data_IF_640713652563
#
_entry.id   IF_640713652563
#
_cell.length_a   1.000
_cell.length_b   1.000
_cell.length_c   1.000
_cell.angle_alpha   90.00
_cell.angle_beta   90.00
_cell.angle_gamma   90.00
#
_symmetry.space_group_name_H-M   'P 1'
#
loop_
_entity.id
_entity.type
_entity.pdbx_description
1 polymer ?
#
# COMPACT_ATOMS: atom_id res chain seq x y z
N UNK A 1 33.11 -9.10 -65.50
CA UNK A 1 34.34 -7.90 -65.41
C UNK A 1 33.79 -7.06 -64.65
N UNK A 2 34.56 -6.40 -63.54
CA UNK A 2 34.49 -5.34 -62.75
C UNK A 2 33.20 -4.53 -61.96
N UNK A 3 33.26 -4.13 -60.90
CA UNK A 3 34.50 -3.60 -59.91
C UNK A 3 33.88 -3.90 -58.55
N UNK A 4 35.11 -3.94 -57.88
CA UNK A 4 34.86 -3.97 -56.28
C UNK A 4 35.42 -1.92 -56.03
N UNK A 5 35.62 -1.69 -54.49
CA UNK A 5 35.80 -0.27 -54.69
C UNK A 5 34.97 0.83 -54.64
N UNK A 6 34.17 1.20 -53.02
CA UNK A 6 34.91 1.97 -51.98
C UNK A 6 34.04 2.20 -51.28
N UNK A 7 34.09 1.86 -49.95
CA UNK A 7 33.47 1.88 -48.63
C UNK A 7 34.24 3.37 -47.84
N UNK A 8 33.54 4.47 -48.13
CA UNK A 8 34.06 5.95 -47.30
C UNK A 8 34.73 5.60 -46.24
N UNK A 9 35.85 6.70 -45.70
CA UNK A 9 36.65 6.54 -45.33
C UNK A 9 36.05 7.33 -43.96
N UNK A 10 35.20 8.01 -43.78
CA UNK A 10 34.36 8.75 -42.82
C UNK A 10 34.08 7.88 -41.65
N UNK A 11 32.97 6.35 -41.67
CA UNK A 11 32.88 5.96 -41.04
C UNK A 11 33.66 4.95 -39.59
N UNK A 12 35.16 4.92 -40.21
CA UNK A 12 36.35 4.66 -39.52
C UNK A 12 36.50 5.74 -38.09
N UNK A 13 36.90 6.98 -38.95
CA UNK A 13 36.93 8.50 -37.94
C UNK A 13 36.41 8.48 -37.01
N UNK A 14 34.73 8.30 -37.10
CA UNK A 14 33.46 8.06 -36.18
C UNK A 14 33.44 7.03 -35.01
N UNK A 15 33.83 6.04 -35.57
CA UNK A 15 34.20 5.22 -34.26
C UNK A 15 34.78 5.12 -33.65
N UNK A 16 36.19 5.59 -34.07
CA UNK A 16 37.25 5.74 -33.21
C UNK A 16 37.13 7.01 -32.21
N UNK A 17 36.34 8.21 -32.47
CA UNK A 17 35.61 9.35 -31.73
C UNK A 17 35.14 8.87 -30.62
N UNK A 18 34.03 7.84 -30.66
CA UNK A 18 33.20 7.36 -29.95
C UNK A 18 33.88 6.21 -28.81
N UNK A 19 34.77 5.53 -29.66
CA UNK A 19 35.47 4.63 -28.35
C UNK A 19 36.48 5.39 -27.37
N UNK A 20 36.70 6.38 -27.82
CA UNK A 20 37.44 7.77 -26.48
C UNK A 20 36.91 8.54 -26.09
N UNK A 21 35.84 8.12 -26.37
CA UNK A 21 34.56 9.47 -25.12
C UNK A 21 34.26 7.88 -24.49
N UNK A 22 33.87 6.89 -24.57
CA UNK A 22 33.70 5.71 -23.18
C UNK A 22 34.62 5.65 -22.41
N UNK A 23 35.95 5.59 -22.97
CA UNK A 23 36.96 5.33 -22.41
C UNK A 23 37.24 6.28 -20.98
N UNK A 24 37.34 8.08 -21.71
CA UNK A 24 37.43 8.80 -20.91
C UNK A 24 35.84 9.02 -19.66
N UNK A 25 34.78 8.56 -19.99
CA UNK A 25 33.98 8.54 -18.95
C UNK A 25 33.98 7.55 -18.02
N UNK A 26 34.65 5.79 -17.99
CA UNK A 26 34.51 5.38 -17.85
C UNK A 26 35.77 5.69 -16.38
N UNK A 27 36.79 6.30 -17.10
CA UNK A 27 37.72 6.68 -16.08
C UNK A 27 37.12 7.66 -15.40
N UNK A 28 36.13 8.10 -15.37
CA UNK A 28 35.77 9.46 -14.86
C UNK A 28 34.40 9.00 -13.75
N UNK A 29 34.23 8.18 -13.92
CA UNK A 29 32.76 7.34 -13.35
C UNK A 29 33.95 6.41 -12.05
N UNK A 30 34.76 5.53 -12.30
CA UNK A 30 36.01 5.07 -11.45
C UNK A 30 36.61 5.78 -10.71
N UNK A 31 36.75 7.56 -10.97
CA UNK A 31 37.39 8.15 -9.94
C UNK A 31 36.28 8.80 -8.79
N UNK A 32 35.07 9.09 -9.41
CA UNK A 32 33.72 9.15 -8.60
C UNK A 32 33.48 8.23 -7.56
N UNK A 33 33.62 7.08 -7.79
CA UNK A 33 33.26 6.14 -7.13
C UNK A 33 34.32 5.21 -5.90
N UNK A 34 35.18 5.79 -6.41
CA UNK A 34 36.51 5.45 -4.77
C UNK A 34 36.73 7.05 -4.81
N UNK A 35 36.16 7.94 -4.75
CA UNK A 35 36.04 9.44 -4.08
C UNK A 35 35.01 8.86 -3.04
N UNK A 36 33.61 8.14 -3.33
CA UNK A 36 32.54 7.86 -2.46
C UNK A 36 32.64 6.86 -1.75
N UNK A 37 33.53 5.59 -1.87
CA UNK A 37 33.74 4.50 -0.96
C UNK A 37 34.66 5.28 0.03
N UNK A 38 36.00 6.61 -0.53
CA UNK A 38 36.88 7.02 0.25
C UNK A 38 35.89 7.64 1.74
N UNK A 39 34.86 8.41 1.17
CA UNK A 39 34.09 8.87 1.86
C UNK A 39 33.20 8.18 3.21
N UNK A 40 33.08 7.13 2.46
CA UNK A 40 32.04 5.97 3.04
C UNK A 40 33.03 5.13 4.41
N UNK A 41 34.17 5.32 4.35
CA UNK A 41 35.02 4.80 5.27
C UNK A 41 35.63 5.70 6.04
N UNK A 42 35.46 7.05 5.78
CA UNK A 42 35.51 7.67 7.20
C UNK A 42 34.55 8.21 7.73
N UNK A 43 33.49 8.07 7.45
CA UNK A 43 32.35 8.26 7.88
C UNK A 43 32.47 7.07 9.61
N UNK A 44 32.54 5.85 8.83
CA UNK A 44 32.34 4.28 9.39
C UNK A 44 33.29 4.71 11.06
N UNK A 45 34.35 4.89 10.48
CA UNK A 45 35.90 5.62 11.90
C UNK A 45 35.43 6.58 13.04
N UNK A 46 34.50 7.28 12.82
CA UNK A 46 34.11 8.54 13.14
C UNK A 46 33.21 7.75 14.49
N UNK A 47 32.57 7.13 14.00
CA UNK A 47 30.85 6.57 15.02
C UNK A 47 31.46 5.91 16.12
N UNK A 48 32.45 5.00 15.81
CA UNK A 48 33.30 4.19 17.02
C UNK A 48 33.95 4.84 18.10
N UNK A 49 34.23 6.34 18.19
CA UNK A 49 34.66 7.06 19.14
C UNK A 49 33.67 7.57 20.12
N UNK A 50 32.48 7.28 19.86
CA UNK A 50 31.10 7.58 20.87
C UNK A 50 30.71 6.33 21.51
N UNK A 51 30.96 5.64 21.65
CA UNK A 51 30.27 4.61 22.33
C UNK A 51 30.73 3.85 23.50
N UNK A 52 31.95 4.66 24.41
CA UNK A 52 32.61 4.63 25.33
C UNK A 52 32.10 5.49 26.84
N UNK A 53 31.24 6.64 27.07
CA UNK A 53 30.53 7.23 28.25
C UNK A 53 29.49 6.84 28.57
N UNK A 54 29.40 6.12 29.74
CA UNK A 54 28.21 6.40 30.92
C UNK A 54 26.89 5.25 30.18
N UNK A 55 27.48 4.09 31.15
CA UNK A 55 26.29 3.00 31.26
C UNK A 55 25.71 3.86 33.20
N UNK A 56 24.72 4.41 33.18
CA UNK A 56 24.77 4.58 34.60
C UNK A 56 23.02 3.92 34.33
N UNK A 57 23.22 2.91 35.21
CA UNK A 57 22.29 1.76 36.16
C UNK A 57 21.59 2.33 37.03
N UNK A 58 20.21 2.89 36.47
CA UNK A 58 19.28 3.28 38.01
C UNK A 58 18.04 2.21 37.67
N UNK A 59 17.78 1.24 38.58
CA UNK A 59 17.13 -0.11 38.96
C UNK A 59 16.05 0.78 39.56
N UNK A 60 14.87 1.53 38.93
CA UNK A 60 13.87 2.19 39.80
C UNK A 60 12.83 0.64 40.21
N UNK A 61 13.08 0.75 41.38
CA UNK A 61 12.36 -0.73 42.33
C UNK A 61 10.69 0.32 42.49
N UNK A 62 10.25 0.05 41.55
CA UNK A 62 8.72 -0.27 41.22
C UNK A 62 8.03 -0.86 42.34
N UNK A 63 7.65 -0.80 43.92
CA UNK A 63 7.46 -1.80 44.75
C UNK A 63 5.83 -1.75 44.63
N UNK A 64 5.08 -2.36 43.90
CA UNK A 64 3.47 -2.67 43.55
C UNK A 64 3.10 -2.99 44.84
N UNK A 65 2.67 -2.22 45.56
CA UNK A 65 1.79 -2.16 46.91
C UNK A 65 0.40 -2.85 46.18
N UNK A 66 -0.13 -4.41 46.55
CA UNK A 66 -0.87 -5.31 46.39
C UNK A 66 -1.47 -4.86 47.80
N UNK A 67 -2.97 -3.79 46.87
CA UNK A 67 -4.13 -3.88 48.10
C UNK A 67 -5.00 -4.94 47.91
N UNK A 68 -5.32 -5.65 49.25
CA UNK A 68 -6.46 -6.57 49.39
C UNK A 68 -8.02 -6.00 50.16
N UNK A 69 -8.85 -5.68 48.94
CA UNK A 69 -10.00 -5.24 49.88
C UNK A 69 -10.78 -5.79 48.76
N UNK A 70 -11.28 -6.57 49.45
CA UNK A 70 -13.10 -7.46 48.90
C UNK A 70 -13.19 -8.05 48.18
N UNK A 71 -12.72 -9.38 48.01
CA UNK A 71 -13.73 -10.92 47.78
C UNK A 71 -14.92 -10.87 48.59
N UNK A 72 -16.07 -10.19 48.11
CA UNK A 72 -17.32 -10.62 48.87
C UNK A 72 -18.71 -10.96 48.16
N UNK A 73 -18.62 -12.44 48.16
CA UNK A 73 -19.96 -13.48 47.78
C UNK A 73 -20.88 -12.56 48.08
N UNK A 74 -21.89 -12.70 46.95
CA UNK A 74 -23.11 -12.92 46.82
C UNK A 74 -23.90 -13.96 45.96
N UNK A 75 -23.86 -15.36 46.59
CA UNK A 75 -24.74 -16.50 46.04
C UNK A 75 -26.28 -16.00 45.62
N UNK A 76 -26.64 -15.64 44.39
CA UNK A 76 -28.23 -15.49 44.54
C UNK A 76 -29.12 -16.55 43.49
N UNK A 77 -29.37 -17.60 44.06
CA UNK A 77 -30.11 -18.16 43.67
C UNK A 77 -31.55 -18.13 43.44
N UNK A 78 -31.71 -17.07 42.38
CA UNK A 78 -33.49 -17.27 42.02
C UNK A 78 -34.40 -18.42 41.04
N UNK A 79 -34.97 -19.54 41.50
CA UNK A 79 -35.73 -20.12 40.71
C UNK A 79 -36.73 -19.01 40.87
N UNK A 80 -37.16 -19.09 39.61
CA UNK A 80 -38.75 -18.22 39.01
C UNK A 80 -39.18 -18.58 37.87
N UNK A 81 -39.99 -19.85 37.58
CA UNK A 81 -40.73 -20.31 37.10
C UNK A 81 -41.86 -19.04 36.34
N UNK A 82 -41.65 -18.42 35.57
CA UNK A 82 -42.89 -17.65 35.04
C UNK A 82 -43.26 -17.98 33.48
N UNK A 83 -43.76 -18.67 33.04
CA UNK A 83 -44.74 -19.03 31.86
C UNK A 83 -45.07 -18.03 30.98
N UNK A 84 -44.97 -17.58 29.58
CA UNK A 84 -45.44 -16.56 28.99
C UNK A 84 -45.29 -17.48 27.46
N UNK A 85 -46.68 -17.56 27.06
CA UNK A 85 -46.74 -17.53 25.62
C UNK A 85 -45.46 -16.81 24.66
N UNK A 86 -45.23 -17.49 23.98
CA UNK A 86 -44.32 -16.89 22.50
C UNK A 86 -45.40 -16.79 21.52
N UNK A 87 -45.81 -15.75 21.51
CA UNK A 87 -45.99 -14.91 20.19
C UNK A 87 -45.00 -14.33 19.80
N UNK A 88 -44.53 -14.94 18.42
CA UNK A 88 -43.30 -14.98 17.84
C UNK A 88 -44.42 -13.42 16.78
N UNK A 89 -43.90 -12.26 17.62
CA UNK A 89 -43.69 -10.94 16.89
C UNK A 89 -42.53 -10.61 16.23
N UNK A 90 -42.53 -10.86 14.68
CA UNK A 90 -41.33 -10.68 13.44
C UNK A 90 -41.64 -9.00 13.76
N UNK A 91 -41.11 -8.38 14.68
CA UNK A 91 -40.62 -6.86 14.99
C UNK A 91 -39.18 -6.24 15.18
N UNK A 92 -38.34 -5.28 14.49
CA UNK A 92 -37.72 -4.96 14.95
C UNK A 92 -36.13 -4.83 15.33
N UNK A 93 -35.94 -5.30 13.64
CA UNK A 93 -34.33 -4.75 13.32
C UNK A 93 -34.11 -3.71 12.68
N UNK A 94 -34.10 -2.51 13.48
CA UNK A 94 -33.64 -0.93 12.45
C UNK A 94 -32.77 -1.12 13.15
N UNK A 95 -31.72 -0.73 11.72
CA UNK A 95 -30.48 -0.40 11.67
C UNK A 95 -29.97 0.18 12.95
N UNK A 96 -28.36 -0.79 13.14
CA UNK A 96 -27.32 -0.20 13.49
C UNK A 96 -26.48 -1.18 12.40
N UNK A 97 -25.92 0.00 11.37
CA UNK A 97 -25.37 -0.70 10.30
C UNK A 97 -24.15 -1.36 10.89
N UNK A 98 -24.10 -2.85 11.38
CA UNK A 98 -23.30 -3.72 11.68
C UNK A 98 -22.47 -4.69 10.29
N UNK A 99 -21.04 -4.02 10.05
CA UNK A 99 -21.10 -4.79 9.12
C UNK A 99 -21.01 -6.68 9.36
N UNK A 100 -21.31 -7.39 8.19
CA UNK A 100 -21.20 -8.58 8.34
C UNK A 100 -20.08 -9.64 8.56
N UNK A 101 -19.82 -9.70 9.52
CA UNK A 101 -18.13 -10.22 10.16
C UNK A 101 -17.82 -11.46 9.47
N UNK A 102 -19.08 -12.52 8.97
CA UNK A 102 -18.96 -13.38 8.26
C UNK A 102 -18.84 -13.20 7.21
N UNK A 103 -19.58 -12.57 6.41
CA UNK A 103 -19.41 -12.41 4.87
C UNK A 103 -18.05 -11.46 4.83
N UNK A 104 -17.14 -11.03 5.57
CA UNK A 104 -16.23 -10.33 5.64
C UNK A 104 -15.45 -11.30 5.65
N UNK A 105 -15.09 -12.95 6.52
CA UNK A 105 -14.28 -13.53 6.82
C UNK A 105 -14.78 -14.36 5.85
N UNK A 106 -15.57 -14.55 4.89
CA UNK A 106 -15.87 -15.92 3.85
C UNK A 106 -15.13 -15.31 2.55
N UNK A 107 -15.08 -13.66 2.52
CA UNK A 107 -14.06 -12.91 1.28
C UNK A 107 -12.91 -13.16 1.79
N UNK A 108 -12.13 -12.93 2.68
CA UNK A 108 -10.91 -13.45 3.47
C UNK A 108 -10.43 -14.57 2.93
N UNK A 109 -11.16 -15.44 3.61
CA UNK A 109 -11.00 -17.05 3.03
C UNK A 109 -11.13 -17.19 2.11
N UNK A 110 -11.96 -16.57 1.05
CA UNK A 110 -11.87 -16.66 -0.72
C UNK A 110 -10.50 -16.29 -1.59
N UNK A 111 -10.14 -15.05 -0.75
CA UNK A 111 -9.03 -14.31 -1.02
C UNK A 111 -7.57 -15.19 -0.94
N UNK A 112 -7.45 -16.03 0.48
CA UNK A 112 -6.63 -16.31 0.81
C UNK A 112 -6.14 -18.07 -0.05
N UNK A 113 -7.60 -18.89 -0.68
CA UNK A 113 -7.73 -19.74 -1.38
C UNK A 113 -6.86 -19.43 -2.68
N UNK A 114 -7.54 -18.37 -2.62
CA UNK A 114 -7.00 -17.91 -4.25
C UNK A 114 -5.57 -17.76 -4.27
N UNK A 115 -5.05 -17.03 -2.78
CA UNK A 115 -3.46 -16.77 -3.52
C UNK A 115 -2.67 -18.48 -3.16
N UNK A 116 -3.32 -19.13 -2.41
CA UNK A 116 -2.57 -20.19 -2.19
C UNK A 116 -2.21 -21.26 -3.46
N UNK A 117 -3.04 -20.78 -4.38
CA UNK A 117 -2.51 -21.36 -5.97
C UNK A 117 -1.37 -21.13 -6.41
N UNK A 118 -0.62 -19.77 -5.98
CA UNK A 118 0.41 -19.29 -6.55
C UNK A 118 1.29 -20.18 -6.14
N UNK A 119 3.12 -20.00 -6.27
CA UNK A 119 4.11 -20.50 -5.69
C UNK A 119 4.27 -19.61 -4.63
N UNK A 120 5.29 -20.17 -3.69
CA UNK A 120 5.38 -19.37 -2.30
C UNK A 120 5.96 -18.01 -2.52
N UNK A 121 6.90 -17.58 -3.52
CA UNK A 121 8.08 -16.36 -3.79
C UNK A 121 6.22 -15.90 -5.05
N UNK A 122 5.85 -15.91 -5.17
CA UNK A 122 4.74 -15.45 -5.89
C UNK A 122 3.60 -15.18 -4.95
N UNK A 123 3.40 -15.58 -4.05
CA UNK A 123 2.12 -15.31 -3.38
C UNK A 123 2.77 -14.52 -2.28
N UNK A 124 4.00 -14.26 -1.95
CA UNK A 124 4.89 -13.26 -1.25
C UNK A 124 4.72 -11.95 -2.00
N UNK A 125 4.65 -12.12 -2.84
CA UNK A 125 4.90 -10.95 -4.04
C UNK A 125 3.54 -10.12 -3.93
N UNK A 126 2.70 -11.16 -4.04
CA UNK A 126 0.75 -10.43 -3.95
C UNK A 126 0.40 -10.25 -2.60
N UNK A 127 0.68 -10.70 -1.67
CA UNK A 127 0.53 -10.41 -0.34
C UNK A 127 1.24 -8.78 -0.42
N UNK A 128 2.53 -9.00 -0.60
CA UNK A 128 3.03 -7.67 -0.31
C UNK A 128 2.67 -6.64 -1.21
N UNK A 129 1.93 -7.09 -2.74
CA UNK A 129 1.01 -5.75 -3.53
C UNK A 129 -0.12 -5.65 -2.85
N UNK A 130 -0.84 -6.28 -2.78
CA UNK A 130 -2.40 -6.45 -1.74
C UNK A 130 -3.40 -6.29 -3.29
N UNK A 131 -3.50 -5.00 -3.83
CA UNK A 131 -4.18 -4.57 -4.62
C UNK A 131 -3.95 -4.39 -6.35
N UNK A 132 -4.62 -4.60 -6.93
CA UNK A 132 -4.18 -4.32 -8.61
C UNK A 132 -3.78 -3.08 -8.81
N UNK A 133 -2.80 -2.50 -9.65
CA UNK A 133 -2.11 -1.65 -9.71
C UNK A 133 -2.87 -0.82 -11.19
N UNK A 134 -4.18 -1.37 -11.58
CA UNK A 134 -4.61 -0.75 -12.70
C UNK A 134 -6.23 -0.21 -12.09
N UNK A 135 -6.90 -1.50 -11.64
CA UNK A 135 -7.87 -1.41 -10.32
C UNK A 135 -7.49 -1.08 -8.86
N UNK A 136 -7.29 -0.32 -8.45
CA UNK A 136 -6.47 0.01 -7.14
C UNK A 136 -7.43 0.21 -6.15
N UNK A 137 -8.90 -0.08 -6.39
CA UNK A 137 -9.39 -0.63 -5.10
C UNK A 137 -9.57 -2.07 -4.80
N UNK A 138 -9.30 -3.10 -6.32
CA UNK A 138 -9.66 -4.37 -6.09
C UNK A 138 -8.81 -5.26 -5.59
N UNK A 139 -8.89 -6.13 -4.75
CA UNK A 139 -7.98 -6.70 -3.83
C UNK A 139 -7.48 -7.72 -4.57
N UNK A 140 -6.25 -8.37 -4.82
CA UNK A 140 -5.85 -9.83 -5.39
C UNK A 140 -6.05 -10.45 -4.46
N UNK A 141 -7.05 -11.46 -5.57
CA UNK A 141 -7.80 -12.78 -4.96
C UNK A 141 -8.95 -12.65 -4.91
N UNK A 142 -9.98 -11.30 -5.12
CA UNK A 142 -10.97 -10.93 -5.07
C UNK A 142 -11.84 -11.81 -6.14
N UNK A 143 -11.48 -11.84 -7.35
CA UNK A 143 -11.82 -11.81 -8.70
C UNK A 143 -10.93 -13.49 -9.07
N UNK A 144 -10.93 -14.42 -7.72
CA UNK A 144 -9.99 -15.24 -8.17
C UNK A 144 -8.25 -15.15 -8.15
N UNK A 145 -7.18 -16.31 -8.82
CA UNK A 145 -6.26 -16.35 -8.46
C UNK A 145 -5.40 -15.12 -9.04
N UNK A 146 -4.77 -14.20 -8.92
CA UNK A 146 -3.74 -13.18 -9.18
C UNK A 146 -3.20 -13.37 -10.77
N UNK A 147 -3.15 -13.05 -11.32
CA UNK A 147 -2.25 -13.19 -12.56
C UNK A 147 -0.94 -12.25 -12.50
N UNK A 148 0.46 -12.92 -13.09
CA UNK A 148 2.19 -12.11 -12.60
C UNK A 148 1.71 -12.17 -14.14
N UNK A 149 2.20 -11.03 -14.31
CA UNK A 149 2.80 -10.25 -15.19
C UNK A 149 4.60 -9.51 -15.16
N UNK A 150 5.35 -9.69 -16.20
CA UNK A 150 6.78 -9.19 -16.24
C UNK A 150 6.83 -7.84 -16.55
N UNK A 151 6.95 -6.67 -16.30
CA UNK A 151 6.97 -5.02 -16.48
C UNK A 151 7.65 -4.82 -16.67
N UNK A 152 8.87 -4.18 -16.80
CA UNK A 152 10.44 -3.72 -17.01
C UNK A 152 11.08 -4.94 -16.15
N UNK A 153 11.49 -5.98 -16.14
CA UNK A 153 11.62 -7.35 -15.36
C UNK A 153 11.37 -7.34 -13.76
N UNK A 154 10.23 -6.23 -14.04
CA UNK A 154 9.36 -6.57 -12.39
C UNK A 154 8.34 -7.70 -12.29
N UNK A 155 7.98 -8.34 -10.94
CA UNK A 155 6.74 -9.15 -11.29
C UNK A 155 5.57 -8.29 -10.53
N UNK A 156 4.87 -7.94 -11.46
CA UNK A 156 3.34 -7.26 -11.06
C UNK A 156 2.21 -8.41 -11.63
N UNK A 157 1.59 -8.43 -9.97
CA UNK A 157 0.01 -9.33 -10.19
C UNK A 157 -0.84 -7.98 -10.60
N UNK A 158 -2.14 -9.10 -10.96
CA UNK A 158 -3.29 -8.19 -12.17
C UNK A 158 -4.66 -9.20 -11.39
N UNK A 159 -5.33 -8.29 -11.11
CA UNK A 159 -6.54 -8.82 -10.98
C UNK A 159 -7.50 -9.76 -11.69
N UNK A 160 -7.42 -9.41 -12.87
CA UNK A 160 -7.97 -10.30 -14.32
C UNK A 160 -7.20 -9.98 -15.07
N UNK A 161 -7.77 -11.09 -16.50
CA UNK A 161 -7.13 -10.55 -17.38
C UNK A 161 -7.35 -9.43 -18.48
N UNK A 162 -8.52 -8.43 -18.22
CA UNK A 162 -8.28 -7.81 -19.10
C UNK A 162 -7.42 -6.42 -18.67
N UNK A 163 -6.69 -6.41 -17.59
CA UNK A 163 -5.41 -5.74 -16.93
C UNK A 163 -5.07 -5.63 -17.50
N UNK A 164 -4.15 -6.87 -18.49
CA UNK A 164 -2.46 -7.12 -18.63
C UNK A 164 -2.50 -5.81 -19.77
N UNK A 165 -3.25 -5.64 -20.77
CA UNK A 165 -2.42 -4.90 -21.78
C UNK A 165 -2.72 -3.21 -21.26
N UNK A 166 -3.45 -2.63 -19.81
CA UNK A 166 -3.11 -1.28 -19.79
C UNK A 166 -1.60 -1.32 -18.71
N UNK A 167 -1.61 -2.62 -18.27
CA UNK A 167 -0.67 -2.23 -17.85
C UNK A 167 0.44 -2.91 -18.33
N UNK A 168 0.92 -3.43 -19.52
CA UNK A 168 2.00 -3.41 -19.93
C UNK A 168 2.76 -2.40 -20.59
N UNK A 169 1.15 -1.19 -21.60
CA UNK A 169 1.12 -0.12 -22.23
C UNK A 169 1.60 0.89 -21.06
N UNK A 170 1.06 0.74 -19.43
CA UNK A 170 1.50 1.57 -18.62
C UNK A 170 3.08 1.65 -18.18
N UNK A 171 3.63 0.27 -18.20
CA UNK A 171 5.10 0.26 -18.67
C UNK A 171 5.67 0.66 -16.83
N UNK A 172 6.73 1.73 -16.51
CA UNK A 172 7.43 1.71 -15.69
C UNK A 172 6.68 2.13 -14.87
N UNK A 173 5.00 2.70 -15.26
CA UNK A 173 4.16 3.87 -14.26
C UNK A 173 3.72 2.89 -13.41
N UNK A 174 3.13 1.40 -13.76
CA UNK A 174 2.41 0.05 -13.31
C UNK A 174 3.30 -0.28 -12.32
N UNK A 175 4.65 -0.19 -12.79
CA UNK A 175 6.01 -0.48 -11.95
C UNK A 175 5.87 0.33 -10.54
N UNK A 176 5.67 1.57 -10.64
CA UNK A 176 6.07 2.50 -9.54
C UNK A 176 4.82 2.26 -8.49
N UNK A 177 3.49 2.37 -9.53
CA UNK A 177 2.44 2.14 -8.74
C UNK A 177 2.35 0.55 -7.27
N UNK A 178 2.90 -0.50 -8.09
CA UNK A 178 2.97 -1.66 -7.68
C UNK A 178 4.05 -1.44 -6.29
N UNK A 179 5.38 -1.05 -6.33
CA UNK A 179 6.03 -0.60 -5.54
C UNK A 179 5.14 0.24 -4.30
N UNK A 180 4.17 1.89 -4.74
CA UNK A 180 3.84 2.45 -3.61
C UNK A 180 2.60 1.72 -2.70
N UNK A 181 2.46 0.47 -3.78
CA UNK A 181 0.93 -0.32 -3.12
C UNK A 181 1.60 -1.50 -1.86
N UNK A 182 3.24 -1.98 -2.20
CA UNK A 182 3.78 -2.62 -1.39
C UNK A 182 4.12 -1.62 0.12
N UNK A 183 4.36 -0.46 -0.45
CA UNK A 183 4.75 0.40 0.47
C UNK A 183 3.39 0.70 1.38
N UNK A 184 2.66 0.98 0.98
CA UNK A 184 1.50 1.41 1.77
C UNK A 184 1.13 0.05 2.53
N UNK A 185 1.58 -1.60 2.59
CA UNK A 185 0.81 -2.22 2.32
C UNK A 185 1.87 -2.60 3.67
N UNK A 186 2.92 -2.55 3.71
CA UNK A 186 3.99 -2.67 4.82
C UNK A 186 3.57 -1.66 5.95
N UNK A 187 3.57 -0.75 5.94
CA UNK A 187 2.94 0.73 6.31
C UNK A 187 1.70 0.53 7.28
N UNK A 188 0.46 0.12 6.88
CA UNK A 188 -0.80 0.09 6.97
C UNK A 188 -0.27 -1.29 7.67
N UNK A 189 0.03 -2.19 8.07
CA UNK A 189 0.51 -3.93 8.85
C UNK A 189 1.39 -3.58 10.00
N UNK A 190 1.77 -1.90 10.48
CA UNK A 190 2.28 -1.28 11.42
C UNK A 190 0.74 -0.79 12.40
N UNK A 191 -0.52 -0.45 11.75
CA UNK A 191 -1.51 0.35 12.17
C UNK A 191 -1.93 -1.28 12.98
N UNK A 192 -2.91 -0.51 14.20
CA UNK A 192 -4.10 -1.23 15.00
C UNK A 192 -4.99 -1.59 13.38
N UNK A 193 -5.90 -2.84 13.62
CA UNK A 193 -6.63 -3.36 12.80
C UNK A 193 -7.89 -2.41 12.03
N UNK A 194 -8.16 -1.76 13.20
CA UNK A 194 -9.66 -0.81 13.20
C UNK A 194 -9.19 0.40 12.24
N UNK A 195 -7.83 1.51 12.59
CA UNK A 195 -7.66 2.11 11.82
C UNK A 195 -6.87 1.70 10.40
N UNK A 196 -6.25 0.93 9.86
CA UNK A 196 -6.03 -0.15 8.95
C UNK A 196 -6.97 -0.25 8.31
N UNK A 197 -8.37 -0.64 8.54
CA UNK A 197 -9.68 -0.96 7.82
C UNK A 197 -10.02 0.63 7.37
N UNK A 198 -9.93 1.39 8.10
CA UNK A 198 -10.64 2.73 7.86
C UNK A 198 -9.90 3.43 6.54
N UNK A 199 -8.44 3.00 7.12
CA UNK A 199 -7.27 4.15 5.65
C UNK A 199 -7.01 3.36 4.79
N UNK A 200 -7.99 1.79 4.44
CA UNK A 200 -7.53 0.98 3.66
C UNK A 200 -8.90 1.00 2.51
N UNK A 201 -10.19 1.41 3.41
CA UNK A 201 -11.48 1.81 2.80
C UNK A 201 -11.48 3.33 1.87
N UNK A 202 -10.89 4.34 2.83
CA UNK A 202 -10.30 5.90 2.18
C UNK A 202 -9.21 5.61 0.97
N UNK A 203 -8.35 4.83 1.02
CA UNK A 203 -7.73 4.52 -0.11
C UNK A 203 -6.07 5.41 -0.28
N UNK A 204 -7.13 6.60 -0.77
CA UNK A 204 -6.67 7.72 -0.96
C UNK A 204 -6.19 8.96 -0.04
N UNK A 205 -5.25 9.79 0.02
CA UNK A 205 -5.70 11.06 0.73
C UNK A 205 -6.59 12.01 0.28
N UNK A 206 -7.71 12.82 1.49
CA UNK A 206 -8.62 13.48 1.22
C UNK A 206 -8.29 15.23 0.98
N UNK A 207 -7.38 15.54 0.34
CA UNK A 207 -6.84 16.68 -0.38
C UNK A 207 -6.28 16.13 -1.36
N UNK A 208 -4.69 15.64 -1.48
CA UNK A 208 -4.09 15.17 -2.75
C UNK A 208 -5.41 14.68 -3.83
N UNK A 209 -5.92 13.56 -3.59
CA UNK A 209 -6.61 12.40 -4.52
C UNK A 209 -6.50 11.24 -5.08
N UNK A 210 -5.05 11.38 -5.00
CA UNK A 210 -4.10 10.55 -6.14
C UNK A 210 -2.78 9.85 -5.30
N UNK A 211 -2.64 10.03 -3.96
CA UNK A 211 -1.39 9.44 -2.94
C UNK A 211 -2.08 8.64 -2.62
N UNK A 212 -1.82 7.74 -2.17
CA UNK A 212 -1.84 6.09 -1.85
C UNK A 212 -1.31 6.61 -0.11
N UNK A 213 -2.87 6.50 0.71
CA UNK A 213 -2.51 6.42 2.14
C UNK A 213 -1.26 5.08 2.28
N UNK A 214 -0.13 5.52 3.13
CA UNK A 214 0.94 4.66 3.42
C UNK A 214 2.05 4.41 2.55
N UNK A 215 1.65 4.97 1.27
CA UNK A 215 3.06 4.99 0.43
C UNK A 215 3.79 6.21 0.70
N UNK A 216 3.66 6.86 1.66
CA UNK A 216 4.62 8.15 2.38
C UNK A 216 4.92 7.85 3.86
N UNK A 217 5.32 6.97 4.61
CA UNK A 217 4.87 6.68 5.72
C UNK A 217 3.36 6.59 6.28
N UNK A 218 3.08 6.63 7.50
CA UNK A 218 1.86 6.46 8.50
C UNK A 218 1.25 7.84 7.86
N UNK A 219 -0.40 7.46 7.47
CA UNK A 219 -1.37 8.09 7.34
C UNK A 219 -1.70 9.13 8.47
N UNK A 220 -1.84 10.82 8.14
CA UNK A 220 -2.29 11.13 9.16
C UNK A 220 -3.29 11.29 9.29
N UNK A 221 -4.15 10.92 10.62
CA UNK A 221 -5.72 10.93 10.94
C UNK A 221 -6.37 12.31 11.56
N UNK A 222 -7.13 12.47 11.04
CA UNK A 222 -7.33 14.47 11.05
C UNK A 222 -9.31 14.27 11.23
N UNK A 223 -9.82 14.53 12.50
CA UNK A 223 -11.08 14.66 13.10
C UNK A 223 -11.49 16.31 12.26
N UNK A 224 -12.53 16.18 11.55
CA UNK A 224 -13.32 17.41 11.20
C UNK A 224 -14.81 16.85 11.24
N UNK A 225 -15.30 18.14 12.26
CA UNK A 225 -16.72 17.52 12.49
C UNK A 225 -17.00 16.30 13.08
N UNK A 226 -16.33 15.68 13.86
CA UNK A 226 -16.30 14.56 14.39
C UNK A 226 -16.43 13.00 13.68
N UNK A 227 -15.88 13.41 12.39
CA UNK A 227 -15.68 12.54 11.02
C UNK A 227 -13.76 12.22 11.25
N UNK A 228 -13.60 11.29 10.90
CA UNK A 228 -12.36 11.13 10.41
C UNK A 228 -11.94 10.69 8.96
N UNK A 229 -10.68 11.88 8.84
CA UNK A 229 -10.38 12.15 7.66
C UNK A 229 -8.84 11.14 7.64
N UNK A 230 -8.00 10.89 6.14
CA UNK A 230 -7.22 10.28 6.43
C UNK A 230 -6.07 11.26 5.13
N UNK A 231 -4.85 11.98 5.91
CA UNK A 231 -3.86 12.80 4.89
C UNK A 231 -2.61 11.58 5.01
N UNK A 232 -2.13 12.08 3.49
CA UNK A 232 -0.86 11.25 3.21
C UNK A 232 0.19 12.08 3.52
N UNK A 233 0.38 13.08 4.49
CA UNK A 233 0.97 13.50 5.05
C UNK A 233 0.72 14.66 5.99
N UNK A 234 1.38 15.60 6.38
CA UNK A 234 1.56 16.77 6.89
C UNK A 234 1.27 18.13 6.55
N UNK A 235 2.03 18.03 4.89
CA UNK A 235 1.62 19.05 4.17
C UNK A 235 -0.01 19.13 3.65
N UNK A 236 -0.70 18.67 3.73
CA UNK A 236 -2.34 18.41 3.71
C UNK A 236 -3.22 19.23 4.50
N UNK A 237 -2.79 18.93 6.12
CA UNK A 237 -3.60 19.72 7.25
C UNK A 237 -3.50 20.69 7.09
N UNK A 238 -2.86 22.21 6.54
CA UNK A 238 -3.38 23.38 6.33
C UNK A 238 -4.63 23.66 5.41
N UNK A 239 -4.72 22.54 4.31
CA UNK A 239 -5.67 22.58 3.01
C UNK A 239 -6.55 21.97 3.61
N UNK A 240 -6.86 20.79 4.36
CA UNK A 240 -8.21 20.40 4.74
C UNK A 240 -8.93 21.11 5.91
N UNK A 241 -8.40 21.83 6.61
CA UNK A 241 -8.98 22.19 7.68
C UNK A 241 -9.74 23.77 7.16
N UNK A 242 -8.83 24.23 5.91
CA UNK A 242 -9.13 25.47 5.55
C UNK A 242 -10.78 24.69 4.70
N UNK A 243 -10.71 24.20 4.18
CA UNK A 243 -11.98 23.68 3.71
C UNK A 243 -12.62 22.07 4.27
N UNK A 244 -12.93 22.41 5.40
CA UNK A 244 -13.69 21.19 5.89
C UNK A 244 -14.41 20.00 5.37
N UNK A 245 -15.33 21.05 5.29
CA UNK A 245 -16.67 20.17 4.50
C UNK A 245 -16.23 19.70 3.12
N UNK A 246 -15.78 20.62 2.17
CA UNK A 246 -14.87 19.72 0.78
C UNK A 246 -13.99 18.61 1.26
N UNK A 247 -13.32 18.53 1.96
CA UNK A 247 -12.53 17.32 2.43
C UNK A 247 -13.04 16.36 2.88
N UNK A 248 -14.05 16.59 3.75
CA UNK A 248 -15.21 15.22 4.20
C UNK A 248 -15.67 14.53 3.19
N UNK A 249 -16.79 15.32 2.40
CA UNK A 249 -17.04 15.22 1.27
C UNK A 249 -16.31 14.05 0.32
N UNK A 250 -14.83 14.57 0.02
CA UNK A 250 -13.63 13.85 -0.85
C UNK A 250 -13.52 12.22 0.01
N UNK A 251 -13.28 12.57 1.50
CA UNK A 251 -13.30 11.38 1.97
C UNK A 251 -14.12 10.33 1.76
N UNK A 252 -15.36 11.19 1.85
CA UNK A 252 -16.88 9.95 1.88
C UNK A 252 -16.81 9.22 0.33
N UNK A 253 -16.27 10.05 -0.91
CA UNK A 253 -16.52 9.93 -2.17
C UNK A 253 -15.52 8.77 -2.17
N UNK A 254 -14.00 9.12 -1.77
CA UNK A 254 -13.36 7.54 -1.58
C UNK A 254 -13.77 6.26 -1.27
N UNK A 255 -13.93 6.29 0.14
CA UNK A 255 -14.56 5.24 1.00
C UNK A 255 -16.03 4.61 -0.05
N UNK A 256 -16.84 5.46 -0.47
CA UNK A 256 -17.88 4.76 -1.50
C UNK A 256 -17.56 4.23 -3.01
N UNK A 257 -16.47 4.66 -3.62
CA UNK A 257 -15.21 4.24 -4.62
C UNK A 257 -14.86 3.03 -4.31
N UNK A 258 -14.52 2.51 -3.03
CA UNK A 258 -13.86 1.54 -2.28
C UNK A 258 -14.93 0.48 -2.17
N UNK A 259 -16.20 0.72 -1.66
CA UNK A 259 -17.32 -0.33 -1.32
C UNK A 259 -18.05 -0.75 -2.49
N UNK A 260 -18.36 0.22 -3.54
CA UNK A 260 -18.61 -0.45 -4.59
C UNK A 260 -17.87 -1.18 -5.31
N UNK A 261 -18.40 -3.06 -4.92
CA UNK A 261 -17.48 -4.20 -5.40
C UNK A 261 -17.99 -4.29 -6.87
N UNK A 262 -16.77 -3.90 -7.60
CA UNK A 262 -16.98 -4.00 -9.16
C UNK A 262 -17.89 -3.20 -9.35
N UNK A 263 -16.69 -1.94 -10.04
CA UNK A 263 -17.04 -0.87 -11.43
C UNK A 263 -17.36 -1.75 -12.41
N UNK A 264 -18.71 -1.91 -12.55
CA UNK A 264 -19.30 -2.34 -13.66
C UNK A 264 -18.75 -1.61 -14.76
N UNK A 265 -17.72 -2.77 -15.94
CA UNK A 265 -17.01 -2.10 -16.72
C UNK A 265 -17.53 -1.96 -18.19
N UNK A 266 -18.91 -1.62 -18.17
CA UNK A 266 -19.40 -0.69 -18.99
C UNK A 266 -18.92 0.82 -19.44
N UNK A 267 -18.77 1.04 -18.41
CA UNK A 267 -18.14 3.06 -19.13
C UNK A 267 -16.84 3.10 -19.22
N UNK A 268 -16.02 1.55 -19.53
CA UNK A 268 -14.60 2.08 -20.19
C UNK A 268 -14.81 1.88 -21.30
N UNK A 269 -15.30 2.91 -22.24
CA UNK A 269 -15.15 2.99 -23.89
C UNK A 269 -14.07 3.01 -23.91
N UNK A 270 -12.96 1.70 -24.54
CA UNK A 270 -11.56 2.05 -25.34
C UNK A 270 -11.99 3.07 -26.63
N UNK A 271 -11.50 4.25 -26.47
CA UNK A 271 -11.79 5.07 -27.76
C UNK A 271 -11.41 4.72 -28.62
N UNK A 272 -12.74 4.63 -29.89
CA UNK A 272 -12.31 4.39 -31.34
C UNK A 272 -11.96 5.60 -32.13
N UNK A 273 -10.82 5.64 -33.02
CA UNK A 273 -10.11 5.93 -33.61
C UNK A 273 -10.68 7.55 -33.70
N UNK A 274 -10.64 8.78 -33.29
CA UNK A 274 -10.95 9.85 -34.07
C UNK A 274 -9.68 10.17 -35.35
N UNK A 275 -10.09 9.60 -36.55
CA UNK A 275 -9.14 9.64 -37.47
C UNK A 275 -9.78 10.68 -38.45
N UNK A 276 -9.38 11.59 -38.31
CA UNK A 276 -9.78 13.10 -39.74
C UNK A 276 -8.84 12.70 -40.76
#
# INVERSE_FOLDING_TARGET
MTNASDAPVSEKILNSREESGKAKHLTRQRAIYRFVIAQACRLTARSRKIGFLTLNRRILRMTIKRSPLLFSLALGLIAGSFGSASVFAHEGHAEAAGHDHQAMMKAEKKIETALSTLSAEDQKYAKAQRFCPIMTYDRLGSMGTPLKVMIEGKPVFLCCKACIDDAKKGGEKTVKTVMKLRESTATLAKLPMEERMAVEAQKYCAVANTSFLGSMGAPLKLEIDGKRVYLCCGGCTKKAQANPAGTLAKAQELIKAGTLEGHDHAAHGHGEGHKH
#
